data_IF_693119947675
#
_entry.id   IF_693119947675
#
_cell.length_a   1.000
_cell.length_b   1.000
_cell.length_c   1.000
_cell.angle_alpha   90.00
_cell.angle_beta   90.00
_cell.angle_gamma   90.00
#
_symmetry.space_group_name_H-M   'P 1'
#
loop_
_entity.id
_entity.type
_entity.pdbx_description
1 polymer ?
#
# COMPACT_ATOMS: atom_id res chain seq x y z
N UNK A 1 2.82 -29.26 -0.28
CA UNK A 1 2.41 -28.27 0.14
C UNK A 1 0.62 -28.30 -0.01
N UNK A 2 0.30 -27.50 1.31
CA UNK A 2 -1.28 -27.40 1.03
C UNK A 2 -1.61 -26.28 -0.19
N UNK A 3 -2.86 -26.74 -0.92
CA UNK A 3 -3.37 -25.76 -1.92
C UNK A 3 -3.99 -24.61 -0.76
N UNK A 4 -3.50 -23.52 -1.34
CA UNK A 4 -3.76 -22.58 -1.22
C UNK A 4 -5.33 -21.84 -0.79
N UNK A 5 -5.65 -20.94 -0.43
CA UNK A 5 -7.10 -20.45 -1.34
C UNK A 5 -6.67 -18.67 -0.74
N UNK A 6 -6.50 -17.72 -1.43
CA UNK A 6 -5.89 -16.71 -1.75
C UNK A 6 -7.04 -15.60 -2.46
N UNK A 7 -7.34 -14.56 -1.84
CA UNK A 7 -7.97 -13.08 -2.07
C UNK A 7 -6.79 -12.45 -2.40
N UNK A 8 -7.13 -12.04 -3.88
CA UNK A 8 -5.72 -10.74 -4.42
C UNK A 8 -6.97 -9.59 -4.98
N UNK A 9 -6.40 -8.54 -4.36
CA UNK A 9 -6.59 -7.27 -4.66
C UNK A 9 -6.01 -6.24 -5.27
N UNK A 10 -6.36 -4.96 -5.42
CA UNK A 10 -5.13 -3.78 -5.44
C UNK A 10 -5.84 -2.58 -5.12
N UNK A 11 -5.19 -1.10 -5.53
CA UNK A 11 -5.62 0.19 -5.79
C UNK A 11 -5.39 0.46 -7.50
N UNK A 12 -4.77 -0.41 -8.02
CA UNK A 12 -4.59 0.37 -9.72
C UNK A 12 -5.87 -0.29 -10.36
N UNK A 13 -6.35 -0.74 -10.42
CA UNK A 13 -8.13 -1.67 -10.91
C UNK A 13 -7.49 -3.19 -11.28
N UNK A 14 -8.44 -3.91 -11.64
CA UNK A 14 -8.83 -5.00 -12.20
C UNK A 14 -8.22 -5.52 -13.07
N UNK A 15 -7.59 -4.41 -14.28
CA UNK A 15 -6.44 -4.96 -15.01
C UNK A 15 -5.55 -3.96 -15.07
N UNK A 16 -5.16 -3.68 -13.93
CA UNK A 16 -3.61 -3.32 -13.89
C UNK A 16 -2.51 -4.34 -13.71
N UNK A 17 -1.52 -3.95 -14.51
CA UNK A 17 -0.78 -4.61 -14.86
C UNK A 17 0.27 -5.92 -13.53
N UNK A 18 0.61 -4.63 -12.69
CA UNK A 18 0.95 -5.50 -11.49
C UNK A 18 -0.32 -6.49 -10.61
N UNK A 19 -1.15 -6.40 -10.87
CA UNK A 19 -2.06 -7.45 -10.54
C UNK A 19 -2.19 -8.47 -11.41
N UNK A 20 -1.93 -8.45 -12.41
CA UNK A 20 -1.72 -9.78 -13.43
C UNK A 20 -0.46 -10.55 -13.49
N UNK A 21 0.62 -10.13 -12.93
CA UNK A 21 1.75 -10.40 -12.84
C UNK A 21 1.83 -11.25 -11.61
N UNK A 22 1.52 -10.62 -10.47
CA UNK A 22 1.52 -10.86 -8.99
C UNK A 22 0.53 -12.70 -9.18
N UNK A 23 -1.17 -12.24 -9.86
CA UNK A 23 -1.45 -13.49 -9.68
C UNK A 23 -1.14 -14.64 -10.76
N UNK A 24 -0.44 -14.38 -11.72
CA UNK A 24 0.15 -15.71 -11.94
C UNK A 24 1.52 -16.55 -10.95
N UNK A 25 2.19 -15.30 -10.57
CA UNK A 25 2.97 -16.10 -9.69
C UNK A 25 2.24 -16.90 -8.75
N UNK A 26 1.01 -15.97 -7.89
CA UNK A 26 0.65 -16.59 -6.29
C UNK A 26 -0.58 -18.51 -7.21
N UNK A 27 -0.96 -18.28 -8.34
CA UNK A 27 -1.66 -19.75 -9.25
C UNK A 27 -0.57 -20.62 -9.11
N UNK A 28 0.87 -20.68 -8.74
CA UNK A 28 1.47 -21.65 -8.11
C UNK A 28 1.76 -22.08 -6.54
N UNK A 29 0.67 -21.21 -6.01
CA UNK A 29 0.23 -21.95 -4.19
C UNK A 29 -0.37 -22.28 -4.48
N UNK A 30 -1.74 -22.18 -5.07
CA UNK A 30 -3.00 -22.60 -4.73
C UNK A 30 -4.04 -21.95 -5.76
N UNK A 31 -5.48 -21.70 -5.55
CA UNK A 31 -6.70 -21.33 -5.68
C UNK A 31 -6.32 -19.76 -5.51
N UNK A 32 -6.43 -18.95 -6.52
CA UNK A 32 -6.30 -17.65 -6.41
C UNK A 32 -7.79 -16.51 -7.26
N UNK A 33 -8.43 -15.85 -6.30
CA UNK A 33 -9.82 -15.19 -6.35
C UNK A 33 -9.26 -14.35 -6.71
N UNK A 34 -9.67 -13.24 -7.35
CA UNK A 34 -9.55 -11.64 -7.61
C UNK A 34 -10.77 -10.87 -7.40
N UNK A 35 -10.83 -9.63 -6.34
CA UNK A 35 -11.51 -8.60 -5.91
C UNK A 35 -10.74 -7.80 -6.07
N UNK A 36 -11.09 -6.90 -7.26
CA UNK A 36 -10.29 -6.07 -7.09
C UNK A 36 -11.07 -4.62 -7.48
N UNK A 37 -11.19 -2.78 -7.57
CA UNK A 37 -11.46 -2.10 -7.59
C UNK A 37 -11.46 -1.77 -9.09
N UNK A 38 -12.53 -1.50 -9.86
CA UNK A 38 -12.97 -1.47 -11.47
C UNK A 38 -12.04 -0.57 -11.48
N UNK A 39 -11.86 0.71 -11.44
CA UNK A 39 -11.03 1.59 -11.24
C UNK A 39 -10.01 2.20 -10.97
N UNK A 40 -9.04 3.14 -10.83
CA UNK A 40 -7.78 3.42 -10.09
C UNK A 40 -8.32 3.90 -8.70
N UNK A 41 -7.77 4.03 -7.44
CA UNK A 41 -7.46 4.29 -6.34
C UNK A 41 -6.88 4.65 -5.78
N UNK A 42 -5.75 5.11 -5.86
CA UNK A 42 -4.78 5.22 -5.51
C UNK A 42 -4.82 6.46 -4.25
N UNK A 43 -4.26 6.46 -3.38
CA UNK A 43 -4.56 7.28 -2.57
C UNK A 43 -5.68 7.28 -1.43
N UNK A 44 -6.42 6.83 -1.99
CA UNK A 44 -7.49 6.68 -1.02
C UNK A 44 -7.30 5.87 0.44
N UNK A 45 -6.46 4.91 0.77
CA UNK A 45 -6.74 4.50 2.15
C UNK A 45 -7.03 3.25 2.26
N UNK A 46 -7.50 3.27 3.60
CA UNK A 46 -8.49 2.21 3.81
C UNK A 46 -10.14 2.97 4.11
N UNK A 47 -10.66 3.29 3.24
CA UNK A 47 -11.82 4.14 2.87
C UNK A 47 -12.58 2.92 2.65
N UNK A 48 -14.04 2.76 3.52
CA UNK A 48 -14.99 2.12 2.87
C UNK A 48 -15.81 2.94 2.19
N UNK A 49 -17.00 1.99 1.82
CA UNK A 49 -18.05 2.42 1.05
C UNK A 49 -19.67 1.47 1.81
N UNK A 50 -20.47 2.48 2.18
CA UNK A 50 -22.32 1.52 2.21
C UNK A 50 -22.53 0.70 1.41
N UNK A 51 -22.77 1.22 0.34
CA UNK A 51 -23.36 1.03 -0.87
C UNK A 51 -21.76 1.39 -2.43
N UNK A 52 -21.76 -0.05 -2.88
CA UNK A 52 -21.21 -0.63 -4.06
C UNK A 52 -22.06 -1.47 -4.94
N UNK A 53 -21.31 -1.71 -6.51
CA UNK A 53 -21.82 -2.81 -7.37
C UNK A 53 -20.73 -3.45 -7.47
N UNK A 54 -21.02 -4.87 -7.89
CA UNK A 54 -20.16 -6.17 -8.47
C UNK A 54 -20.70 -6.28 -9.80
N UNK A 55 -19.10 -6.48 -10.71
CA UNK A 55 -19.17 -7.04 -11.90
C UNK A 55 -18.39 -8.23 -12.13
N UNK A 56 -18.79 -9.55 -12.59
CA UNK A 56 -18.20 -10.85 -12.62
C UNK A 56 -16.94 -10.30 -13.60
N UNK A 57 -15.65 -10.95 -13.54
CA UNK A 57 -14.57 -10.66 -14.21
C UNK A 57 -14.50 -12.35 -14.33
N UNK A 58 -12.87 -12.01 -15.43
CA UNK A 58 -12.70 -13.63 -15.78
C UNK A 58 -12.11 -14.14 -14.26
N UNK A 59 -11.05 -13.15 -13.66
CA UNK A 59 -10.37 -13.59 -12.23
C UNK A 59 -11.31 -13.59 -11.05
N UNK A 60 -12.67 -13.09 -11.43
CA UNK A 60 -13.35 -13.35 -9.94
C UNK A 60 -14.44 -11.96 -9.94
N UNK A 61 -14.03 -10.97 -9.30
CA UNK A 61 -15.07 -9.80 -9.56
C UNK A 61 -14.18 -8.37 -9.31
N UNK A 62 -15.12 -7.59 -10.26
CA UNK A 62 -14.95 -5.91 -10.44
C UNK A 62 -15.77 -5.28 -9.20
N UNK A 63 -15.46 -4.05 -8.32
CA UNK A 63 -16.22 -3.79 -7.51
C UNK A 63 -15.87 -1.98 -7.61
N UNK A 64 -16.84 -1.15 -8.23
CA UNK A 64 -17.12 0.21 -8.05
C UNK A 64 -16.97 0.84 -6.77
N UNK A 65 -16.10 0.27 -5.52
CA UNK A 65 -15.53 0.37 -4.65
C UNK A 65 -13.95 1.08 -4.63
N UNK A 66 -13.81 1.12 -3.21
CA UNK A 66 -12.52 0.77 -2.77
C UNK A 66 -11.20 -0.51 -2.57
N UNK A 67 -10.42 -0.64 -2.26
CA UNK A 67 -9.67 -2.05 -2.32
C UNK A 67 -10.65 -2.28 -1.19
N UNK A 68 -10.78 -1.69 0.46
CA UNK A 68 -11.30 -2.07 1.29
C UNK A 68 -12.46 -2.69 1.32
N UNK A 69 -13.20 -2.25 0.68
CA UNK A 69 -14.44 -2.80 -0.38
C UNK A 69 -14.22 -3.97 -0.76
N UNK A 70 -13.41 -4.08 -1.21
CA UNK A 70 -13.07 -5.40 -2.18
C UNK A 70 -12.60 -6.39 -1.27
N UNK A 71 -11.71 -6.83 -0.06
CA UNK A 71 -11.32 -7.24 1.00
C UNK A 71 -12.65 -8.05 1.25
N UNK A 72 -13.10 -6.82 2.13
CA UNK A 72 -14.69 -6.92 3.32
C UNK A 72 -15.86 -7.78 2.30
N UNK A 73 -15.88 -7.44 1.01
CA UNK A 73 -16.62 -8.26 -0.10
C UNK A 73 -16.01 -9.61 -0.37
N UNK A 74 -14.63 -9.94 -0.88
CA UNK A 74 -14.19 -11.19 -0.52
C UNK A 74 -13.98 -12.44 0.86
N UNK A 75 -13.97 -11.48 1.78
CA UNK A 75 -13.46 -12.42 2.99
C UNK A 75 -15.07 -12.34 3.62
N UNK A 76 -16.31 -12.14 3.15
CA UNK A 76 -17.55 -11.91 4.17
C UNK A 76 -18.64 -12.22 2.90
N UNK A 77 -18.42 -12.18 1.41
CA UNK A 77 -19.23 -12.18 0.60
C UNK A 77 -18.94 -13.39 -0.45
N UNK A 78 -17.89 -14.03 -0.49
CA UNK A 78 -17.85 -14.96 -0.79
C UNK A 78 -17.75 -16.54 0.27
N UNK A 79 -17.95 -17.39 -0.15
CA UNK A 79 -17.83 -18.84 1.01
C UNK A 79 -16.73 -19.55 0.59
N UNK A 80 -15.46 -18.89 0.38
CA UNK A 80 -14.53 -19.53 0.78
C UNK A 80 -13.31 -18.74 1.72
N UNK A 81 -13.09 -19.71 2.34
CA UNK A 81 -12.23 -19.85 3.55
C UNK A 81 -10.67 -19.19 3.27
N UNK A 82 -10.37 -17.55 3.01
CA UNK A 82 -9.16 -17.39 2.32
C UNK A 82 -8.09 -17.62 3.81
N UNK A 83 -7.01 -18.00 2.80
CA UNK A 83 -5.80 -18.37 4.05
C UNK A 83 -5.14 -17.18 4.12
N UNK A 84 -4.87 -16.14 2.80
CA UNK A 84 -3.91 -14.99 3.02
C UNK A 84 -4.78 -14.24 1.94
N UNK A 85 -4.41 -12.75 1.93
CA UNK A 85 -5.32 -11.74 1.15
C UNK A 85 -3.47 -11.31 0.73
N UNK A 86 -3.83 -11.12 -0.72
CA UNK A 86 -2.61 -10.01 -1.21
C UNK A 86 -3.17 -8.97 -1.95
N UNK A 87 -2.20 -8.00 -1.68
CA UNK A 87 -2.20 -6.82 -2.08
C UNK A 87 -1.62 -5.91 -2.93
N UNK A 88 -1.67 -5.53 -4.25
CA UNK A 88 -0.97 -5.27 -5.26
C UNK A 88 -0.83 -6.02 -6.54
N UNK A 89 0.29 -6.10 -7.09
CA UNK A 89 1.37 -4.86 -6.65
C UNK A 89 0.89 -3.94 -6.96
N UNK A 90 1.36 -2.99 -6.35
CA UNK A 90 1.04 -1.52 -6.86
C UNK A 90 2.07 -0.98 -7.31
N UNK A 91 1.95 0.02 -8.20
CA UNK A 91 2.96 0.76 -9.14
C UNK A 91 3.58 2.12 -8.22
N UNK A 92 4.84 1.82 -7.66
CA UNK A 92 5.48 2.93 -6.94
C UNK A 92 5.45 2.43 -4.93
N UNK A 93 6.18 2.48 -4.76
CA UNK A 93 6.79 2.47 -3.37
C UNK A 93 5.78 2.66 -2.32
N UNK A 94 5.01 1.89 -1.23
CA UNK A 94 4.64 2.66 -0.28
C UNK A 94 5.28 2.60 1.04
N UNK A 95 5.96 3.00 1.49
CA UNK A 95 6.86 3.19 2.34
C UNK A 95 6.83 4.62 3.29
N UNK A 96 7.30 4.71 4.61
CA UNK A 96 6.92 5.80 5.56
C UNK A 96 5.68 5.19 6.13
N UNK A 97 5.59 5.50 7.56
CA UNK A 97 4.95 5.25 8.70
C UNK A 97 3.17 6.09 8.14
N UNK A 98 3.76 7.48 7.52
CA UNK A 98 2.88 8.13 7.28
C UNK A 98 2.20 7.51 6.01
N UNK A 99 2.72 7.30 4.86
CA UNK A 99 2.30 6.93 3.18
C UNK A 99 1.63 5.33 3.54
N UNK A 100 1.61 4.34 4.51
CA UNK A 100 0.98 3.40 4.58
C UNK A 100 -0.13 3.43 5.41
N UNK A 101 -0.32 4.88 5.63
CA UNK A 101 -1.56 5.52 6.43
C UNK A 101 -2.77 5.91 5.22
N UNK A 102 -2.30 6.45 4.34
CA UNK A 102 -2.74 6.98 2.74
C UNK A 102 -2.59 5.71 1.58
N UNK A 103 -1.83 4.62 1.35
CA UNK A 103 -2.39 3.79 0.58
C UNK A 103 -3.41 3.03 0.63
N UNK A 104 -3.74 2.90 -0.57
CA UNK A 104 -5.36 1.96 -0.91
C UNK A 104 -4.68 0.62 -1.10
N UNK A 105 -3.01 0.22 -1.40
CA UNK A 105 -2.88 -1.18 -1.28
C UNK A 105 -2.59 -1.37 0.44
N UNK A 106 -1.66 -0.78 0.96
CA UNK A 106 -1.37 -1.08 2.53
C UNK A 106 -2.45 -1.14 3.18
N UNK A 107 -3.99 -0.30 2.90
CA UNK A 107 -5.53 0.10 3.13
C UNK A 107 -5.87 -1.53 2.96
N UNK A 108 -6.07 -1.88 1.78
CA UNK A 108 -6.31 -3.25 1.63
C UNK A 108 -5.98 -4.28 2.57
N UNK A 109 -4.79 -4.78 2.97
CA UNK A 109 -3.88 -6.07 4.08
C UNK A 109 -4.40 -5.10 5.06
N UNK A 110 -4.78 -4.00 5.55
CA UNK A 110 -4.85 -3.52 6.96
C UNK A 110 -6.49 -3.93 7.08
N UNK A 111 -7.32 -4.22 6.47
CA UNK A 111 -9.11 -4.39 6.06
C UNK A 111 -8.95 -6.04 6.46
N UNK A 112 -7.90 -6.73 5.36
CA UNK A 112 -7.91 -8.43 6.09
C UNK A 112 -7.32 -8.38 7.05
N UNK A 113 -6.40 -7.49 7.89
CA UNK A 113 -5.76 -8.13 8.86
C UNK A 113 -6.68 -7.67 10.26
N UNK A 114 -7.69 -6.80 9.96
CA UNK A 114 -8.45 -6.58 11.07
C UNK A 114 -10.14 -7.86 10.73
N UNK A 115 -10.35 -7.93 9.53
CA UNK A 115 -11.31 -9.51 9.38
C UNK A 115 -10.75 -10.57 9.67
N UNK A 116 -9.12 -10.43 10.55
CA UNK A 116 -8.69 -11.60 10.98
C UNK A 116 -7.82 -12.56 9.97
N UNK A 117 -7.67 -11.96 9.10
CA UNK A 117 -7.03 -12.68 7.53
C UNK A 117 -5.76 -12.47 7.37
N UNK A 118 -4.71 -12.78 7.43
CA UNK A 118 -3.36 -12.40 7.04
C UNK A 118 -3.31 -11.83 5.94
N UNK A 119 -1.99 -10.74 5.92
CA UNK A 119 -2.24 -10.19 4.37
C UNK A 119 -0.96 -9.58 3.94
N UNK A 120 -0.35 -9.53 2.58
CA UNK A 120 0.67 -9.25 2.19
C UNK A 120 0.18 -7.70 1.78
N UNK A 121 0.85 -6.45 1.92
CA UNK A 121 1.11 -5.42 0.50
C UNK A 121 2.26 -5.47 0.03
N UNK A 122 2.02 -5.39 -1.52
CA UNK A 122 3.28 -5.38 -2.08
C UNK A 122 3.08 -4.72 -3.01
N UNK A 123 4.27 -3.47 -3.04
CA UNK A 123 4.53 -2.96 -3.98
C UNK A 123 6.18 -2.41 -5.30
N UNK A 124 6.26 -2.19 -6.22
CA UNK A 124 7.16 -2.08 -7.14
C UNK A 124 7.63 -0.83 -6.95
N UNK A 125 8.97 -0.80 -7.37
CA UNK A 125 9.17 0.77 -7.52
C UNK A 125 10.70 0.38 -8.18
N UNK A 126 11.27 1.29 -9.24
CA UNK A 126 12.14 2.22 -9.98
C UNK A 126 13.48 2.84 -9.11
N UNK A 127 14.43 1.74 -9.23
CA UNK A 127 15.44 2.53 -8.30
C UNK A 127 15.92 3.37 -9.17
N UNK A 128 16.73 3.74 -10.25
CA UNK A 128 17.02 4.89 -11.08
C UNK A 128 16.55 6.07 -11.33
N UNK A 129 15.23 5.74 -11.48
CA UNK A 129 13.89 7.21 -11.79
C UNK A 129 12.45 6.70 -10.89
N UNK A 130 12.67 7.21 -10.13
CA UNK A 130 11.23 6.75 -8.99
C UNK A 130 9.95 7.43 -9.70
N UNK A 131 9.16 7.10 -10.28
CA UNK A 131 7.89 7.52 -10.73
C UNK A 131 7.83 8.30 -12.40
N UNK A 132 8.93 8.04 -12.78
CA UNK A 132 9.08 8.75 -13.86
C UNK A 132 8.23 8.04 -15.41
N UNK A 133 8.77 6.25 -14.98
CA UNK A 133 7.72 5.66 -16.00
C UNK A 133 6.42 5.37 -15.89
N UNK A 134 5.42 5.13 -16.79
CA UNK A 134 4.29 4.67 -16.93
C UNK A 134 3.98 3.33 -16.29
N UNK A 135 3.03 2.46 -15.65
CA UNK A 135 2.89 1.31 -15.45
C UNK A 135 2.98 -0.09 -16.74
N UNK A 136 2.55 0.48 -17.93
CA UNK A 136 3.41 -0.47 -19.30
C UNK A 136 4.93 -0.97 -19.00
N UNK A 137 5.58 0.59 -18.65
CA UNK A 137 7.10 0.19 -18.89
C UNK A 137 7.75 -0.14 -17.44
N UNK A 138 6.72 -1.05 -16.83
CA UNK A 138 7.40 -1.28 -15.31
C UNK A 138 7.57 -2.88 -15.50
N UNK A 139 8.29 -3.69 -15.62
CA UNK A 139 8.55 -5.04 -15.41
C UNK A 139 8.59 -5.97 -14.05
N UNK A 140 6.93 -5.84 -13.51
CA UNK A 140 6.67 -6.54 -12.37
C UNK A 140 7.04 -8.05 -12.19
N UNK A 141 7.58 -8.66 -13.21
CA UNK A 141 8.27 -10.32 -12.47
C UNK A 141 8.87 -10.26 -11.46
N UNK A 142 10.15 -9.69 -11.35
CA UNK A 142 10.99 -9.69 -10.08
C UNK A 142 10.00 -9.31 -9.08
N UNK A 143 9.47 -8.08 -8.23
CA UNK A 143 8.43 -7.87 -7.36
C UNK A 143 7.56 -9.22 -7.06
N UNK A 144 6.98 -9.55 -7.97
CA UNK A 144 5.74 -10.69 -8.10
C UNK A 144 6.68 -11.94 -7.62
N UNK A 145 7.97 -12.55 -8.55
CA UNK A 145 8.55 -13.78 -8.00
C UNK A 145 8.97 -13.55 -6.16
N UNK A 146 9.39 -12.40 -5.65
CA UNK A 146 9.92 -12.35 -4.80
C UNK A 146 9.02 -12.23 -3.86
N UNK A 147 7.51 -11.82 -3.62
CA UNK A 147 6.82 -11.97 -3.05
C UNK A 147 5.77 -13.18 -3.18
N UNK A 148 6.14 -13.69 -3.93
CA UNK A 148 5.43 -15.44 -4.07
C UNK A 148 5.96 -16.04 -3.00
N UNK A 149 7.28 -15.97 -3.32
CA UNK A 149 8.52 -16.63 -2.59
C UNK A 149 8.40 -16.12 -1.15
N UNK A 150 8.06 -15.13 -0.42
CA UNK A 150 7.76 -14.41 0.68
C UNK A 150 6.71 -14.92 1.47
N UNK A 151 6.18 -15.28 0.76
CA UNK A 151 4.37 -16.04 1.49
C UNK A 151 4.68 -16.78 1.61
N UNK A 152 5.38 -17.55 0.68
CA UNK A 152 5.94 -19.28 0.93
C UNK A 152 6.26 -19.82 1.83
N UNK A 153 7.59 -19.22 2.12
CA UNK A 153 8.60 -19.16 3.25
C UNK A 153 7.74 -18.90 4.33
N UNK A 154 7.11 -18.09 4.19
CA UNK A 154 6.40 -16.87 5.97
C UNK A 154 5.22 -17.95 6.44
N UNK A 155 4.57 -18.67 5.41
CA UNK A 155 3.40 -19.03 6.13
C UNK A 155 4.01 -20.34 6.71
N UNK A 156 4.82 -21.40 5.65
CA UNK A 156 5.61 -22.98 6.17
C UNK A 156 6.21 -21.89 7.81
N UNK A 157 6.53 -20.84 7.91
CA UNK A 157 7.76 -20.97 8.81
C UNK A 157 6.79 -20.12 10.14
N UNK A 158 5.38 -20.08 9.92
CA UNK A 158 4.58 -19.79 11.15
C UNK A 158 4.65 -18.33 11.17
N UNK A 159 4.98 -17.62 10.22
CA UNK A 159 5.61 -16.12 10.19
C UNK A 159 4.40 -15.15 10.74
N UNK A 160 3.04 -15.62 10.31
CA UNK A 160 1.82 -15.02 10.69
C UNK A 160 0.96 -14.89 12.21
N UNK A 161 1.32 -16.17 12.57
CA UNK A 161 1.05 -16.11 14.11
C UNK A 161 1.59 -14.89 14.78
N UNK A 162 2.46 -14.45 14.46
CA UNK A 162 2.64 -13.04 15.16
C UNK A 162 2.68 -11.54 14.36
N UNK A 163 2.89 -11.74 12.82
CA UNK A 163 2.90 -10.51 12.40
C UNK A 163 1.38 -10.95 11.21
N UNK A 164 0.59 -9.71 11.23
CA UNK A 164 -0.50 -9.55 10.47
C UNK A 164 -0.63 -8.90 9.47
N UNK A 165 0.54 -8.20 8.83
CA UNK A 165 1.23 -7.73 7.40
C UNK A 165 2.44 -7.91 7.54
N UNK A 166 2.70 -8.38 5.93
CA UNK A 166 3.88 -8.21 5.36
C UNK A 166 3.78 -6.48 4.74
N UNK A 167 4.37 -5.69 4.63
CA UNK A 167 4.47 -4.68 3.48
C UNK A 167 6.09 -4.59 2.51
N UNK A 168 5.88 -5.15 1.63
CA UNK A 168 7.39 -5.24 0.70
C UNK A 168 7.15 -4.48 -0.73
N UNK A 169 8.50 -4.08 -0.40
CA UNK A 169 8.56 -3.06 -2.04
C UNK A 169 9.98 -3.49 -2.34
N UNK A 170 9.60 -4.10 -3.99
CA UNK A 170 10.65 -4.96 -4.62
C UNK A 170 11.01 -3.73 -5.88
N UNK A 171 12.58 -3.58 -6.43
CA UNK A 171 12.88 -2.64 -7.39
C UNK A 171 12.05 -3.74 -8.79
N UNK A 172 11.52 -2.80 -9.94
CA UNK A 172 11.48 -3.55 -11.18
C UNK A 172 12.76 -3.76 -12.14
N UNK A 173 13.72 -2.88 -11.59
CA UNK A 173 15.09 -2.33 -12.32
C UNK A 173 16.40 -3.56 -11.92
N UNK A 174 15.65 -4.65 -10.46
CA UNK A 174 17.02 -5.72 -10.43
C UNK A 174 16.48 -6.77 -10.94
N UNK A 175 17.69 -7.95 -10.93
CA UNK A 175 17.37 -9.29 -11.60
C UNK A 175 17.37 -10.13 -10.18
N UNK A 176 17.67 -9.87 -8.99
CA UNK A 176 18.50 -10.47 -7.91
C UNK A 176 18.70 -9.64 -6.80
N UNK A 177 17.48 -8.51 -6.27
CA UNK A 177 17.80 -7.79 -5.41
C UNK A 177 18.39 -8.22 -3.83
N UNK A 178 18.96 -8.03 -3.15
CA UNK A 178 18.89 -8.12 -1.50
C UNK A 178 17.70 -8.04 -0.80
N UNK A 179 17.28 -8.82 0.06
CA UNK A 179 16.15 -8.89 0.41
C UNK A 179 16.28 -8.63 2.45
N UNK A 180 15.83 -7.38 2.82
CA UNK A 180 15.80 -6.35 3.92
C UNK A 180 15.04 -6.89 4.85
N UNK A 181 14.84 -7.19 6.20
CA UNK A 181 13.44 -6.77 6.71
C UNK A 181 14.04 -5.55 7.32
N UNK A 182 12.57 -4.46 7.80
CA UNK A 182 12.86 -3.40 7.52
C UNK A 182 11.48 -2.80 8.42
N UNK A 183 11.83 -1.31 9.09
CA UNK A 183 10.50 -0.92 9.60
C UNK A 183 10.21 0.52 8.86
N UNK A 184 9.08 0.82 8.81
CA UNK A 184 8.66 1.98 8.57
C UNK A 184 9.19 3.32 8.88
N UNK A 185 9.73 4.39 8.09
CA UNK A 185 10.47 5.46 8.78
C UNK A 185 9.08 6.19 8.89
N UNK A 186 9.56 7.26 10.19
CA UNK A 186 8.44 8.01 11.15
C UNK A 186 8.57 9.59 10.52
N UNK A 187 9.50 10.10 9.71
CA UNK A 187 9.78 11.58 9.38
C UNK A 187 8.78 11.33 8.10
N UNK A 188 8.00 12.76 8.21
CA UNK A 188 6.90 13.23 7.15
C UNK A 188 6.74 14.96 7.21
N UNK A 189 6.94 15.52 6.24
CA UNK A 189 6.38 17.06 6.13
C UNK A 189 5.39 17.37 4.78
N UNK A 190 4.88 18.29 5.44
CA UNK A 190 3.61 19.05 4.13
C UNK A 190 4.24 20.38 3.63
N UNK A 191 4.40 20.71 2.24
CA UNK A 191 3.98 22.20 2.21
C UNK A 191 3.29 22.43 1.94
N UNK A 192 2.46 23.53 2.32
CA UNK A 192 1.48 24.32 1.35
C UNK A 192 1.89 25.27 0.20
N UNK A 193 1.54 25.27 -0.93
CA UNK A 193 1.94 26.57 -2.20
C UNK A 193 0.14 27.15 -1.99
N UNK A 194 0.48 28.36 -2.06
CA UNK A 194 -1.13 29.56 -2.30
C UNK A 194 -1.03 29.77 -3.92
N UNK A 195 -2.14 29.93 -4.40
CA UNK A 195 -2.67 30.23 -6.04
C UNK A 195 -1.40 30.18 -6.64
N UNK A 196 -0.92 29.00 -6.96
CA UNK A 196 0.00 28.52 -7.98
C UNK A 196 -0.73 27.94 -9.42
N UNK A 197 -1.91 27.48 -8.93
CA UNK A 197 -2.59 26.55 -10.17
C UNK A 197 -3.54 28.24 -10.60
N UNK A 198 -4.09 28.03 -11.77
CA UNK A 198 -5.54 28.74 -11.98
C UNK A 198 -6.49 27.37 -11.26
N UNK A 199 -8.02 27.79 -11.18
CA UNK A 199 -8.75 27.08 -10.79
C UNK A 199 -9.63 26.10 -11.95
N UNK A 200 -9.17 27.02 -13.07
CA UNK A 200 -9.56 26.17 -14.13
C UNK A 200 -8.61 24.97 -14.66
N UNK A 201 -7.53 24.85 -14.26
CA UNK A 201 -6.54 23.58 -14.86
C UNK A 201 -6.44 22.96 -13.30
N UNK A 202 -6.96 23.37 -12.14
CA UNK A 202 -6.95 22.05 -11.28
C UNK A 202 -8.29 21.12 -10.92
N UNK A 203 -7.68 19.87 -10.73
CA UNK A 203 -9.11 19.25 -11.12
C UNK A 203 -9.44 18.77 -9.15
N UNK A 204 -10.20 19.78 -8.98
CA UNK A 204 -10.81 20.08 -8.05
C UNK A 204 -11.73 19.70 -7.32
N UNK A 205 -12.17 18.88 -6.13
CA UNK A 205 -13.69 18.32 -5.39
C UNK A 205 -14.60 19.15 -5.23
N UNK A 206 -14.51 20.29 -5.61
CA UNK A 206 -15.14 21.42 -5.23
C UNK A 206 -15.22 22.67 -6.09
N UNK A 207 -16.23 23.73 -6.37
CA UNK A 207 -15.74 24.84 -7.16
C UNK A 207 -15.27 25.81 -6.35
N UNK A 208 -14.64 26.79 -6.97
CA UNK A 208 -13.66 27.80 -5.90
C UNK A 208 -15.04 28.76 -6.14
N UNK A 209 -15.45 28.99 -5.03
CA UNK A 209 -16.09 30.41 -5.08
C UNK A 209 -15.48 31.83 -5.04
N UNK A 210 -15.83 32.81 -5.09
CA UNK A 210 -15.78 34.68 -5.42
C UNK A 210 -14.05 34.67 -4.41
N UNK A 211 -14.58 34.36 -3.23
CA UNK A 211 -14.03 34.79 -2.20
C UNK A 211 -12.01 33.26 -2.18
N UNK A 212 -12.13 32.26 -2.61
CA UNK A 212 -12.13 31.21 -2.35
C UNK A 212 -10.93 31.19 -3.18
N UNK A 213 -9.57 30.30 -2.84
CA UNK A 213 -8.12 30.30 -2.89
C UNK A 213 -7.90 29.04 -3.04
N UNK A 214 -6.85 28.52 -4.17
CA UNK A 214 -6.63 27.42 -4.41
C UNK A 214 -5.42 27.00 -3.73
N UNK A 215 -4.86 25.93 -3.28
CA UNK A 215 -4.22 25.38 -2.22
C UNK A 215 -3.82 24.50 -2.91
N UNK A 216 -1.93 24.49 -3.02
CA UNK A 216 -1.60 22.86 -2.82
C UNK A 216 -1.20 22.25 -1.76
N UNK A 217 -1.20 21.15 -1.32
CA UNK A 217 -1.04 20.51 -0.49
C UNK A 217 -0.34 19.26 -1.08
N UNK A 218 1.68 19.57 -0.77
CA UNK A 218 2.78 18.79 -1.66
C UNK A 218 3.31 17.68 -0.50
N UNK A 219 3.40 16.49 -0.67
CA UNK A 219 4.42 15.65 0.45
C UNK A 219 5.74 16.12 0.05
N UNK A 220 6.58 16.58 1.28
CA UNK A 220 8.04 16.91 1.01
C UNK A 220 8.88 15.78 0.47
N UNK A 221 8.55 14.72 0.74
CA UNK A 221 9.48 13.30 0.65
C UNK A 221 8.63 12.62 -0.08
N UNK A 222 7.49 13.21 -1.27
CA UNK A 222 7.06 12.17 -2.02
C UNK A 222 6.75 12.98 -3.61
N UNK A 223 7.13 12.67 -4.69
CA UNK A 223 7.19 12.93 -5.87
C UNK A 223 5.36 12.89 -6.16
N UNK A 224 4.75 13.87 -6.37
CA UNK A 224 3.30 13.97 -7.49
C UNK A 224 3.33 13.72 -9.00
N UNK A 225 2.85 12.77 -9.39
CA UNK A 225 3.08 12.07 -10.97
C UNK A 225 3.16 12.98 -11.57
N UNK A 226 2.59 14.23 -11.73
CA UNK A 226 2.78 15.56 -13.13
C UNK A 226 3.94 16.53 -12.67
N UNK A 227 4.73 16.51 -13.53
CA UNK A 227 5.70 17.32 -13.61
C UNK A 227 6.25 18.16 -12.45
N UNK A 228 6.81 16.57 -11.69
CA UNK A 228 7.52 16.16 -10.63
C UNK A 228 9.17 16.65 -11.07
N UNK A 229 9.92 17.22 -10.24
CA UNK A 229 11.33 17.05 -10.32
C UNK A 229 11.30 16.31 -9.05
N UNK A 230 12.26 15.39 -9.52
CA UNK A 230 13.06 14.34 -8.77
C UNK A 230 13.77 15.71 -7.23
N UNK A 231 12.74 15.78 -5.74
CA UNK A 231 13.16 16.49 -4.88
C UNK A 231 14.90 16.21 -4.60
N UNK A 232 15.28 14.79 -4.66
CA UNK A 232 16.11 13.72 -4.29
C UNK A 232 16.87 13.49 -5.45
N UNK A 233 17.51 14.93 -5.90
CA UNK A 233 18.69 14.76 -7.06
C UNK A 233 19.45 13.96 -7.49
N UNK A 234 20.29 13.52 -6.16
CA UNK A 234 21.13 13.10 -5.27
C UNK A 234 20.84 11.76 -4.57
N UNK A 235 21.03 10.25 -5.19
CA UNK A 235 21.05 9.41 -4.14
C UNK A 235 21.44 9.55 -3.09
N UNK A 236 22.61 9.58 -2.70
CA UNK A 236 23.54 9.60 -2.13
C UNK A 236 23.48 10.26 -0.59
N UNK A 237 22.75 11.79 -0.89
CA UNK A 237 22.23 12.55 -0.02
C UNK A 237 21.09 11.78 0.35
N UNK A 238 19.98 10.91 -0.50
CA UNK A 238 18.95 10.38 0.59
C UNK A 238 19.21 9.03 1.30
N UNK A 239 20.18 8.47 0.80
CA UNK A 239 20.90 7.64 1.69
C UNK A 239 21.68 7.25 3.09
N UNK A 240 22.28 9.19 2.86
CA UNK A 240 22.41 9.45 4.25
C UNK A 240 21.48 10.17 5.21
N UNK A 241 20.41 10.51 4.39
CA UNK A 241 19.62 11.16 5.52
C UNK A 241 18.45 9.86 6.17
N UNK A 242 18.42 9.04 5.54
CA UNK A 242 17.73 7.21 6.29
C UNK A 242 18.34 6.52 7.00
N UNK A 243 17.95 6.21 8.42
CA UNK A 243 18.93 5.23 8.70
C UNK A 243 18.49 3.72 8.31
N UNK A 244 20.31 2.82 8.59
CA UNK A 244 19.74 1.68 7.85
C UNK A 244 18.73 0.74 9.26
N UNK A 245 18.00 0.33 8.35
CA UNK A 245 16.83 -0.62 8.84
C UNK A 245 15.70 -0.33 8.21
N UNK A 246 15.90 0.92 7.74
CA UNK A 246 14.30 1.78 7.79
C UNK A 246 14.13 1.49 5.93
N UNK A 247 12.54 1.07 6.09
CA UNK A 247 12.07 0.79 4.22
C UNK A 247 12.31 1.41 3.64
N UNK A 248 12.76 2.86 3.71
CA UNK A 248 13.18 4.17 2.84
C UNK A 248 14.66 4.17 2.79
N UNK A 249 15.21 3.56 3.45
CA UNK A 249 16.48 3.17 3.15
C UNK A 249 16.83 2.15 2.33
N UNK A 250 16.23 1.02 2.78
CA UNK A 250 16.29 -0.22 2.20
C UNK A 250 15.93 0.11 0.30
N UNK A 251 14.71 1.08 0.17
CA UNK A 251 14.77 1.48 -1.14
C UNK A 251 15.61 2.43 -1.84
N UNK A 252 16.25 3.03 -1.53
CA UNK A 252 17.39 3.84 -1.95
C UNK A 252 18.52 3.29 -1.79
N UNK A 253 18.60 2.18 -1.41
CA UNK A 253 19.90 1.42 -1.52
C UNK A 253 19.37 0.70 -3.04
N UNK A 254 18.59 0.28 -3.56
CA UNK A 254 17.80 -0.48 -4.32
C UNK A 254 17.81 -2.02 -3.63
N UNK A 255 17.26 -2.14 -2.84
CA UNK A 255 16.94 -3.60 -1.86
C UNK A 255 15.43 -3.84 -1.79
N UNK A 256 15.01 -4.86 -1.71
CA UNK A 256 13.90 -5.15 -1.00
C UNK A 256 13.17 -5.11 0.06
N UNK A 257 12.36 -4.09 0.64
CA UNK A 257 12.09 -4.02 2.22
C UNK A 257 10.92 -4.55 2.07
N UNK A 258 11.03 -5.39 3.23
CA UNK A 258 9.96 -6.21 4.14
C UNK A 258 10.03 -5.56 5.65
N UNK A 259 8.33 -4.95 5.90
CA UNK A 259 8.25 -4.41 6.36
C UNK A 259 7.21 -5.08 7.52
N UNK A 260 7.32 -6.07 8.21
CA UNK A 260 5.95 -6.50 9.33
C UNK A 260 5.43 -5.60 10.07
N UNK A 261 3.74 -6.11 9.77
CA UNK A 261 2.86 -5.05 10.80
C UNK A 261 2.41 -5.43 11.24
N UNK A 262 1.44 -5.10 12.69
CA UNK A 262 0.19 -5.12 13.10
C UNK A 262 -0.68 -4.29 12.61
N UNK A 263 -2.08 -4.80 12.46
CA UNK A 263 -3.61 -4.26 12.17
C UNK A 263 -3.52 -3.73 13.71
N UNK A 264 -4.12 -4.29 14.81
CA UNK A 264 -4.48 -3.65 15.86
C UNK A 264 -3.61 -2.33 16.49
N UNK A 265 -4.05 -1.43 16.92
CA UNK A 265 -3.50 -0.55 17.21
C UNK A 265 -3.63 -1.14 18.65
N UNK A 266 -2.92 -1.16 19.69
CA UNK A 266 -3.00 -1.47 20.94
C UNK A 266 -3.09 0.07 21.67
N UNK A 267 -3.95 0.54 23.10
CA UNK A 267 -4.11 1.02 24.12
C UNK A 267 -2.39 1.46 24.69
N UNK A 268 -2.15 2.57 24.70
CA UNK A 268 -1.18 2.84 25.69
C UNK A 268 -1.31 3.22 26.82
N UNK A 269 -0.95 3.36 27.99
CA UNK A 269 -1.43 3.31 29.02
C UNK A 269 -0.39 4.44 29.74
N UNK A 270 -0.67 5.52 30.16
CA UNK A 270 -0.41 6.69 30.80
C UNK A 270 -0.99 7.06 31.95
N UNK A 271 0.08 7.14 33.14
CA UNK A 271 -0.46 7.58 34.55
C UNK A 271 -1.18 9.06 34.58
N UNK A 272 -0.05 9.71 33.66
CA UNK A 272 -0.66 11.55 33.87
C UNK A 272 -2.31 11.17 33.27
N UNK A 273 -2.89 10.87 32.23
CA UNK A 273 -3.91 10.65 31.77
C UNK A 273 -4.80 10.24 32.92
N UNK A 274 -4.76 9.05 33.65
CA UNK A 274 -5.51 8.57 34.70
C UNK A 274 -5.23 9.35 35.53
N UNK A 275 -4.45 9.90 36.42
CA UNK A 275 -4.49 11.15 37.11
C UNK A 275 -5.67 11.88 36.74
N UNK A 276 -5.49 12.78 35.58
CA UNK A 276 -6.19 13.78 34.76
C UNK A 276 -7.71 13.14 35.14
N UNK A 277 -7.97 12.45 34.17
CA UNK A 277 -9.54 11.43 34.71
C UNK A 277 -10.07 11.22 35.88
N UNK A 278 -9.39 10.79 36.58
CA UNK A 278 -9.60 10.60 38.30
C UNK A 278 -10.15 12.22 38.61
N UNK A 279 -9.12 12.80 38.32
CA UNK A 279 -9.75 14.29 38.58
C UNK A 279 -10.80 15.11 38.13
N UNK A 280 -10.93 15.13 37.00
CA UNK A 280 -11.98 15.23 36.05
C UNK A 280 -13.70 14.48 36.82
N UNK A 281 -13.17 13.48 37.20
CA UNK A 281 -14.74 12.72 37.71
C UNK A 281 -14.97 13.00 39.33
N UNK A 282 -13.92 13.72 39.90
CA UNK A 282 -14.20 13.88 41.31
C UNK A 282 -14.89 15.71 41.53
N UNK A 283 -15.11 16.45 39.90
CA UNK A 283 -15.74 17.56 39.87
C UNK A 283 -17.43 17.44 38.72
#
# INVERSE_FOLDING_TARGET
MRDLDILLTNDDGITGAGLAAIRRELTELGDVTVVAPADNQSGVGRKRTTYTTRTEHEWGYAIAGTPADCVAYGLRGLDTDFDLVVSGINHGPNMGAYVLGRSGTVGAAMEAAFLGTPAVAASAYHNVEFYTHPPEEYDFSTPARITRELVEDCLDADVFEAVDILNVNGPVDATDPRIRVTHPHGDFDVRVEHNQVDPADADLPVEVGEDGEVIALRDKFWPHVEGYENPFPDIDEVRERYPVGSDRRAVADGEVSVSPLTAPREATHHEKLDAIVEQLNLT
#
